data_IF_879369699733
#
_entry.id   IF_879369699733
#
_cell.length_a   1.000
_cell.length_b   1.000
_cell.length_c   1.000
_cell.angle_alpha   90.00
_cell.angle_beta   90.00
_cell.angle_gamma   90.00
#
_symmetry.space_group_name_H-M   'P 1'
#
loop_
_entity.id
_entity.type
_entity.pdbx_description
1 polymer ?
#
# COMPACT_ATOMS: atom_id res chain seq x y z
N UNK A 1 -1.64 -0.82 -5.94
CA UNK A 1 -1.40 -1.82 -7.17
C UNK A 1 -0.32 -2.63 -6.97
N UNK A 2 1.26 -2.23 -6.44
CA UNK A 2 2.44 -2.54 -6.12
C UNK A 2 1.83 -4.04 -5.71
N UNK A 3 0.93 -4.53 -4.23
CA UNK A 3 0.43 -4.84 -4.04
C UNK A 3 0.09 -6.53 -4.45
N UNK A 4 -1.28 -5.87 -5.14
CA UNK A 4 -1.67 -6.92 -5.96
C UNK A 4 -1.13 -7.27 -7.04
N UNK A 5 0.30 -6.72 -7.89
CA UNK A 5 0.60 -7.00 -8.86
C UNK A 5 1.95 -8.64 -8.20
N UNK A 6 2.21 -7.86 -6.77
CA UNK A 6 3.44 -8.59 -6.56
C UNK A 6 2.94 -9.92 -6.45
N UNK A 7 1.23 -10.01 -5.74
CA UNK A 7 0.86 -11.43 -5.25
C UNK A 7 0.48 -11.68 -6.51
N UNK A 8 0.52 -11.81 -8.08
CA UNK A 8 0.30 -12.04 -9.25
C UNK A 8 -1.17 -11.86 -10.09
N UNK A 9 -1.87 -11.02 -9.05
CA UNK A 9 -3.29 -10.37 -9.36
C UNK A 9 -3.11 -9.11 -10.06
N UNK A 10 -2.62 -8.87 -11.40
CA UNK A 10 -2.30 -7.49 -11.71
C UNK A 10 -4.00 -6.97 -12.22
N UNK A 11 -3.67 -5.74 -11.86
CA UNK A 11 -5.32 -4.99 -11.36
C UNK A 11 -6.23 -5.33 -10.68
N UNK A 12 -6.25 -5.94 -9.56
CA UNK A 12 -6.50 -6.79 -8.59
C UNK A 12 -6.71 -5.93 -7.08
N UNK A 13 -5.98 -4.06 -7.43
CA UNK A 13 -5.42 -2.97 -6.13
C UNK A 13 -6.65 -3.12 -5.44
N UNK A 14 -8.58 -3.10 -5.37
CA UNK A 14 -8.89 -3.23 -5.24
C UNK A 14 -9.62 -4.35 -3.82
N UNK A 15 -9.26 -5.58 -4.36
CA UNK A 15 -9.58 -6.76 -3.49
C UNK A 15 -8.24 -6.87 -2.56
N UNK A 16 -7.02 -5.89 -3.07
CA UNK A 16 -6.20 -5.85 -1.68
C UNK A 16 -6.94 -5.27 -0.62
N UNK A 17 -7.38 -4.06 -0.68
CA UNK A 17 -7.86 -2.94 0.21
C UNK A 17 -9.24 -3.97 0.88
N UNK A 18 -10.29 -4.31 0.36
CA UNK A 18 -11.08 -5.75 0.87
C UNK A 18 -10.28 -6.23 1.79
N UNK A 19 -8.96 -7.22 1.67
CA UNK A 19 -8.62 -8.15 2.59
C UNK A 19 -7.75 -7.32 3.67
N UNK A 20 -7.37 -6.66 3.51
CA UNK A 20 -6.65 -5.41 4.16
C UNK A 20 -7.90 -4.99 5.49
N UNK A 21 -9.01 -5.16 5.21
CA UNK A 21 -9.82 -4.59 5.77
C UNK A 21 -10.60 -5.60 6.92
N UNK A 22 -10.25 -6.77 6.75
CA UNK A 22 -11.08 -7.93 7.32
C UNK A 22 -9.76 -8.53 7.57
N UNK A 23 -8.72 -8.64 7.96
CA UNK A 23 -7.60 -9.01 8.34
C UNK A 23 -6.93 -8.75 9.29
N UNK A 24 -6.74 -9.22 10.90
CA UNK A 24 -6.37 -8.98 11.91
C UNK A 24 -4.71 -9.12 12.01
N UNK A 25 -4.40 -8.28 12.85
CA UNK A 25 -2.56 -8.35 13.02
C UNK A 25 -1.62 -8.21 11.79
N UNK A 26 -2.20 -7.61 10.67
CA UNK A 26 -1.64 -7.10 9.07
C UNK A 26 -0.91 -5.43 9.87
N UNK A 27 0.29 -5.07 9.58
CA UNK A 27 0.96 -3.82 9.51
C UNK A 27 -0.12 -2.93 7.93
N UNK A 28 -1.54 -2.73 8.15
CA UNK A 28 -2.36 -2.35 6.79
C UNK A 28 -1.67 -0.51 6.90
N UNK A 29 -1.37 0.28 7.63
CA UNK A 29 -1.07 1.02 7.36
C UNK A 29 0.40 1.33 6.40
N UNK A 30 0.89 0.94 5.49
CA UNK A 30 2.15 0.72 5.40
C UNK A 30 1.17 0.87 3.88
N UNK A 31 0.21 0.42 3.48
CA UNK A 31 -0.38 0.75 2.41
C UNK A 31 -1.27 1.92 1.65
N UNK A 32 -0.59 2.36 0.70
CA UNK A 32 -1.29 3.52 0.57
C UNK A 32 -1.69 4.39 -1.35
N UNK A 33 -2.39 4.98 -1.69
CA UNK A 33 -2.42 4.95 -3.16
C UNK A 33 -0.86 5.08 -3.68
N UNK A 34 -1.45 4.99 -5.17
CA UNK A 34 -0.31 5.35 -6.39
C UNK A 34 0.33 6.35 -5.90
N UNK A 35 -0.17 7.17 -5.70
CA UNK A 35 0.04 8.61 -5.31
C UNK A 35 1.05 9.22 -4.26
N UNK A 36 1.66 8.08 -3.71
CA UNK A 36 2.07 8.34 -2.09
C UNK A 36 0.78 9.12 -1.27
N UNK A 37 -0.19 9.06 -1.27
CA UNK A 37 -1.38 9.49 -0.68
C UNK A 37 -2.30 8.46 0.38
N UNK A 38 -2.34 8.84 1.55
CA UNK A 38 -3.38 8.56 2.89
C UNK A 38 -4.88 8.54 1.87
N UNK A 39 -5.34 7.51 1.45
CA UNK A 39 -6.59 7.56 1.06
C UNK A 39 -8.32 7.33 1.87
N UNK A 40 -7.46 6.97 2.92
CA UNK A 40 -8.52 6.99 4.03
C UNK A 40 -9.01 8.60 4.99
N UNK A 41 -9.68 8.52 5.51
CA UNK A 41 -10.18 10.00 6.15
C UNK A 41 -10.84 9.67 7.67
N UNK A 42 -10.74 11.07 8.13
CA UNK A 42 -10.91 10.93 9.65
C UNK A 42 -10.11 10.61 10.06
N UNK A 43 -10.62 9.96 11.74
CA UNK A 43 -9.46 9.57 12.72
C UNK A 43 -8.46 8.13 11.96
N UNK A 44 -9.05 7.44 10.93
CA UNK A 44 -8.45 6.16 10.51
C UNK A 44 -7.05 6.86 9.26
N UNK A 45 -7.13 8.06 9.09
CA UNK A 45 -6.69 9.05 8.19
C UNK A 45 -5.16 9.50 9.11
N UNK A 46 -5.52 9.68 9.81
CA UNK A 46 -4.70 10.69 11.08
C UNK A 46 -3.93 9.38 12.31
N UNK A 47 -4.95 7.95 12.50
CA UNK A 47 -4.06 6.86 12.79
C UNK A 47 -2.85 6.62 11.71
N UNK A 48 -3.45 5.94 10.57
CA UNK A 48 -2.26 5.65 9.48
C UNK A 48 -1.35 6.63 9.12
N UNK A 49 -1.41 7.71 9.46
CA UNK A 49 -0.28 8.55 9.19
C UNK A 49 1.11 8.62 10.66
N UNK A 50 0.16 8.36 11.89
CA UNK A 50 0.98 8.37 12.86
C UNK A 50 1.54 7.43 13.30
N UNK A 51 1.38 6.11 12.63
CA UNK A 51 2.19 5.06 12.37
C UNK A 51 2.99 5.09 11.85
N UNK A 52 2.87 5.89 10.24
CA UNK A 52 4.10 5.78 9.53
C UNK A 52 5.00 6.86 10.19
N UNK A 53 4.56 7.49 10.45
CA UNK A 53 5.79 8.89 11.19
C UNK A 53 6.22 8.01 12.41
N UNK A 54 5.50 6.72 13.22
CA UNK A 54 6.50 6.07 14.15
C UNK A 54 7.61 5.70 13.62
N UNK A 55 7.53 4.93 12.30
CA UNK A 55 8.02 4.03 11.44
C UNK A 55 9.23 5.27 10.64
N UNK A 56 9.41 6.44 10.61
CA UNK A 56 10.09 6.98 10.27
C UNK A 56 10.03 7.32 9.04
N UNK A 57 8.70 7.37 8.45
CA UNK A 57 8.02 7.55 7.11
C UNK A 57 7.99 9.20 7.18
N UNK A 58 8.29 9.71 6.15
CA UNK A 58 8.62 11.80 5.86
C UNK A 58 7.36 11.75 4.59
N UNK A 59 6.52 12.69 4.98
CA UNK A 59 5.31 13.51 4.25
C UNK A 59 5.64 14.91 3.89
N UNK A 60 5.35 15.40 2.43
CA UNK A 60 5.23 16.30 1.72
C UNK A 60 3.77 16.60 2.09
N UNK A 61 3.49 17.64 2.85
CA UNK A 61 1.51 17.64 3.10
C UNK A 61 1.34 16.47 3.27
N UNK A 62 0.52 16.25 2.06
CA UNK A 62 -0.38 14.80 2.19
C UNK A 62 0.25 13.66 1.26
N UNK A 63 1.35 13.68 0.99
CA UNK A 63 1.87 12.76 0.39
C UNK A 63 3.00 12.44 0.77
N UNK A 64 3.15 10.83 1.01
CA UNK A 64 4.88 10.29 1.39
C UNK A 64 5.65 10.65 0.50
N UNK A 65 7.12 10.57 0.70
CA UNK A 65 8.02 10.48 -0.56
C UNK A 65 8.48 8.96 -1.00
N UNK A 66 7.80 8.44 -1.90
CA UNK A 66 7.50 7.38 -2.28
C UNK A 66 9.15 6.94 -2.90
N UNK A 67 9.83 7.68 -3.42
CA UNK A 67 11.03 7.59 -3.87
C UNK A 67 12.10 6.64 -2.47
N UNK A 68 11.90 7.06 -1.48
CA UNK A 68 12.44 7.05 -0.07
C UNK A 68 11.82 5.79 0.23
N UNK A 69 10.68 5.71 0.15
CA UNK A 69 9.37 5.02 1.39
C UNK A 69 9.10 3.78 0.73
N UNK A 70 8.49 3.61 -0.66
CA UNK A 70 8.00 2.75 -1.86
C UNK A 70 9.01 1.59 -1.49
N UNK A 71 8.14 0.13 -0.98
CA UNK A 71 8.77 -0.93 -1.56
C UNK A 71 9.07 -1.35 -2.63
N UNK A 72 9.93 -2.04 -3.17
CA UNK A 72 9.82 -1.98 -4.67
C UNK A 72 10.04 -3.77 -4.40
N UNK A 73 9.01 -4.33 -5.11
CA UNK A 73 8.68 -5.84 -5.14
C UNK A 73 9.97 -6.03 -6.32
N UNK A 74 10.56 -6.96 -6.37
CA UNK A 74 11.60 -7.79 -7.47
C UNK A 74 10.23 -8.23 -8.46
N UNK A 75 11.21 -8.33 -9.64
CA UNK A 75 10.74 -8.55 -10.52
C UNK A 75 9.24 -10.27 -10.70
N UNK A 76 7.91 -9.35 -10.27
CA UNK A 76 7.50 -11.01 -10.41
C UNK A 76 7.20 -10.92 -11.72
N UNK A 77 7.60 -12.57 -12.26
CA UNK A 77 7.45 -13.96 -13.36
C UNK A 77 6.02 -13.44 -13.14
N UNK A 78 5.52 -12.77 -14.00
CA UNK A 78 4.26 -13.49 -14.73
C UNK A 78 3.87 -14.41 -15.48
N UNK A 79 3.61 -15.23 -15.05
CA UNK A 79 3.13 -17.02 -15.54
C UNK A 79 2.78 -16.66 -17.02
N UNK A 80 2.87 -16.58 -18.29
CA UNK A 80 1.63 -16.64 -19.35
C UNK A 80 1.01 -17.47 -19.07
N UNK A 81 -0.38 -16.94 -19.24
CA UNK A 81 -1.39 -18.09 -18.71
C UNK A 81 -1.60 -18.62 -20.49
N UNK A 82 -1.44 -19.92 -20.38
CA UNK A 82 -1.62 -20.66 -21.64
C UNK A 82 -3.14 -21.20 -21.38
N UNK A 83 -3.89 -20.88 -22.14
CA UNK A 83 -4.56 -21.82 -22.94
C UNK A 83 -5.43 -20.90 -23.52
#
# INVERSE_FOLDING_TARGET
>A
GGVARAAGYAGAARQVVGTLRTSFGLPWHRVLGASGEIKLRGDSAMEQRLRLEAEGVSFRGRRVNMARHEFRFGRVRVGRKSK
#
